data_IF_043939677479
#
_entry.id   IF_043939677479
#
_cell.length_a   1.000
_cell.length_b   1.000
_cell.length_c   1.000
_cell.angle_alpha   90.00
_cell.angle_beta   90.00
_cell.angle_gamma   90.00
#
_symmetry.space_group_name_H-M   'P 1'
#
loop_
_entity.id
_entity.type
_entity.pdbx_description
1 polymer ?
#
# COMPACT_ATOMS: atom_id res chain seq x y z
N UNK A 1 -8.45 -4.90 9.58
CA UNK A 1 -8.61 -3.90 10.30
C UNK A 1 -8.27 -2.42 10.51
N UNK A 2 -8.86 -1.61 9.88
CA UNK A 2 -7.78 -0.12 9.38
C UNK A 2 -7.84 0.59 10.76
N UNK A 3 -6.26 0.85 10.36
CA UNK A 3 -5.82 1.46 12.39
C UNK A 3 -6.11 2.75 12.70
N UNK A 4 -7.04 2.89 13.39
CA UNK A 4 -7.27 4.10 14.21
C UNK A 4 -6.33 4.82 14.46
N UNK A 5 -5.70 6.34 13.48
CA UNK A 5 -4.55 6.58 13.51
C UNK A 5 -5.42 8.34 14.71
N UNK A 6 -5.25 8.37 15.54
CA UNK A 6 -5.36 9.80 16.52
C UNK A 6 -6.13 10.63 16.05
N UNK A 7 -7.68 10.61 15.41
CA UNK A 7 -8.75 11.81 15.12
C UNK A 7 -8.63 11.53 13.58
N UNK A 8 -7.56 11.93 13.03
CA UNK A 8 -7.29 11.79 11.39
C UNK A 8 -9.11 11.28 10.53
N UNK A 9 -9.77 11.99 9.54
CA UNK A 9 -10.71 11.15 8.74
C UNK A 9 -9.67 10.53 7.77
N UNK A 10 -9.91 9.33 7.60
CA UNK A 10 -8.88 8.42 6.63
C UNK A 10 -9.85 8.45 5.51
N UNK A 11 -9.86 8.54 4.41
CA UNK A 11 -11.12 7.91 3.26
C UNK A 11 -10.05 7.39 2.40
N UNK A 12 -10.49 6.13 2.21
CA UNK A 12 -9.76 5.61 0.93
C UNK A 12 -10.64 5.42 -0.01
N UNK A 13 -9.87 5.09 -1.45
CA UNK A 13 -10.77 5.04 -3.42
C UNK A 13 -11.03 6.45 -3.26
N UNK A 14 -10.38 7.18 -2.72
CA UNK A 14 -10.23 9.00 -2.98
C UNK A 14 -8.76 9.37 -4.18
N UNK A 15 -9.54 9.28 -5.62
CA UNK A 15 -8.40 9.42 -6.03
C UNK A 15 -7.99 11.01 -6.82
N UNK A 16 -7.52 11.60 -6.17
CA UNK A 16 -7.25 13.36 -6.57
C UNK A 16 -6.68 13.44 -7.75
N UNK A 17 -7.26 14.37 -8.47
CA UNK A 17 -7.36 14.28 -9.97
C UNK A 17 -6.63 15.73 -10.27
N UNK A 18 -7.25 17.06 -9.65
CA UNK A 18 -6.77 18.69 -9.88
C UNK A 18 -7.10 18.68 -8.60
N UNK A 19 -6.61 20.47 -8.12
CA UNK A 19 -6.31 21.09 -7.58
C UNK A 19 -6.19 22.57 -7.67
N UNK A 20 -7.27 23.21 -7.19
CA UNK A 20 -7.54 24.74 -7.78
C UNK A 20 -7.70 25.59 -6.55
N UNK A 21 -6.89 26.39 -6.77
CA UNK A 21 -7.00 28.06 -5.25
C UNK A 21 -8.47 28.44 -5.69
N UNK A 22 -9.26 28.30 -4.90
CA UNK A 22 -11.22 29.51 -4.54
C UNK A 22 -11.08 29.78 -3.29
N UNK A 23 -11.09 31.07 -3.71
CA UNK A 23 -11.71 31.95 -2.25
C UNK A 23 -10.78 32.13 -1.30
N UNK A 24 -9.02 31.89 -1.89
CA UNK A 24 -8.03 31.78 -0.75
C UNK A 24 -7.63 30.17 0.11
N UNK A 25 -8.84 29.31 -0.70
CA UNK A 25 -8.53 27.74 0.00
C UNK A 25 -8.38 26.75 -1.28
N UNK A 26 -7.82 26.11 -1.09
CA UNK A 26 -7.48 24.96 -2.03
C UNK A 26 -8.70 23.84 -2.65
N UNK A 27 -9.45 24.08 -3.26
CA UNK A 27 -10.34 23.09 -4.04
C UNK A 27 -9.49 21.82 -4.44
N UNK A 28 -10.09 20.65 -3.62
CA UNK A 28 -9.34 19.51 -4.40
C UNK A 28 -10.51 18.45 -5.17
N UNK A 29 -10.54 17.84 -6.29
CA UNK A 29 -11.45 17.55 -6.75
C UNK A 29 -10.63 15.94 -6.78
N UNK A 30 -12.19 15.24 -7.01
CA UNK A 30 -11.79 14.00 -7.49
C UNK A 30 -12.27 13.28 -8.25
N UNK A 31 -11.98 11.76 -8.98
CA UNK A 31 -12.19 11.51 -9.97
C UNK A 31 -14.44 10.97 -9.58
N UNK A 32 -14.29 10.68 -8.69
CA UNK A 32 -15.62 10.53 -7.99
C UNK A 32 -16.31 11.58 -6.72
N UNK A 33 -17.20 11.95 -6.83
CA UNK A 33 -17.92 13.22 -5.65
C UNK A 33 -17.45 14.44 -6.32
N UNK A 34 -18.59 15.20 -5.18
CA UNK A 34 -17.64 16.13 -5.20
C UNK A 34 -16.37 16.88 -4.77
N UNK A 35 -16.13 18.28 -4.96
CA UNK A 35 -14.57 18.62 -4.31
C UNK A 35 -14.99 19.02 -3.10
N UNK A 36 -13.84 18.98 -2.45
CA UNK A 36 -13.94 19.37 -0.95
C UNK A 36 -12.60 20.61 -0.41
N UNK A 37 -12.90 21.56 0.00
CA UNK A 37 -11.87 22.54 0.23
C UNK A 37 -10.88 22.52 1.86
N UNK A 38 -9.85 22.90 1.84
CA UNK A 38 -8.93 22.58 2.68
C UNK A 38 -7.99 23.86 2.38
N UNK A 39 -7.60 24.12 3.83
CA UNK A 39 -6.59 25.34 3.92
C UNK A 39 -5.16 25.32 3.31
N UNK A 40 -4.58 24.16 3.12
CA UNK A 40 -3.40 23.43 3.24
C UNK A 40 -3.64 22.09 3.00
N UNK A 41 -2.71 22.10 1.60
CA UNK A 41 -2.45 20.30 1.11
C UNK A 41 -1.11 19.80 0.77
N UNK A 42 -1.05 18.80 1.41
CA UNK A 42 0.06 18.02 1.23
C UNK A 42 0.08 16.60 0.66
N UNK A 43 1.40 16.90 -0.40
CA UNK A 43 1.47 15.75 -1.42
C UNK A 43 2.79 14.73 -1.07
N UNK A 44 2.15 13.70 -0.97
CA UNK A 44 2.95 12.87 -0.59
C UNK A 44 3.23 11.12 -1.84
N UNK A 45 2.60 11.45 -2.90
CA UNK A 45 2.39 10.26 -4.05
C UNK A 45 3.70 10.50 -4.58
N UNK A 46 4.41 9.86 -5.22
CA UNK A 46 5.29 9.93 -6.36
C UNK A 46 5.35 10.78 -7.04
N UNK A 47 6.40 11.57 -7.25
CA UNK A 47 6.68 12.52 -8.49
C UNK A 47 6.24 12.20 -9.48
N UNK A 48 5.86 11.58 -10.82
CA UNK A 48 5.37 11.24 -12.09
C UNK A 48 3.74 11.61 -11.83
N UNK A 49 3.10 10.49 -10.29
CA UNK A 49 1.93 11.45 -10.44
C UNK A 49 1.55 13.18 -10.20
N UNK A 50 2.37 13.30 -9.41
CA UNK A 50 2.35 14.81 -8.84
C UNK A 50 2.13 15.79 -10.01
N UNK A 51 3.16 15.45 -11.12
CA UNK A 51 3.43 15.86 -11.89
C UNK A 51 1.52 15.53 -13.28
N UNK A 52 1.40 15.08 -13.37
CA UNK A 52 -0.05 14.29 -13.58
C UNK A 52 -1.47 15.31 -13.01
N UNK A 53 -1.22 15.54 -12.11
CA UNK A 53 -2.48 16.60 -11.39
C UNK A 53 -2.92 17.72 -12.85
N UNK A 54 -3.99 18.23 -12.34
CA UNK A 54 -4.64 19.38 -12.91
C UNK A 54 -4.70 20.67 -12.34
N UNK A 55 -5.38 21.16 -12.98
CA UNK A 55 -5.81 22.65 -12.22
C UNK A 55 -4.82 23.07 -11.99
N UNK A 56 -4.93 24.59 -10.92
CA UNK A 56 -4.09 25.61 -11.01
C UNK A 56 -2.42 25.27 -10.08
N UNK A 57 -2.29 23.99 -9.54
CA UNK A 57 -1.39 23.42 -8.95
C UNK A 57 0.06 23.48 -10.14
N UNK A 58 -0.30 22.90 -11.58
CA UNK A 58 0.66 23.08 -12.48
C UNK A 58 0.92 24.62 -12.67
N UNK A 59 0.31 25.64 -12.03
CA UNK A 59 1.21 26.87 -12.23
C UNK A 59 1.96 27.25 -11.44
N UNK A 60 1.78 26.71 -10.42
CA UNK A 60 3.07 26.84 -8.89
C UNK A 60 4.32 26.68 -9.60
N UNK A 61 4.00 25.16 -10.00
CA UNK A 61 5.47 24.71 -10.18
C UNK A 61 6.58 25.63 -11.69
N UNK A 62 7.71 26.10 -10.95
CA UNK A 62 8.30 26.97 -11.69
C UNK A 62 8.96 25.33 -12.80
N UNK A 63 8.79 26.18 -14.13
CA UNK A 63 9.64 25.00 -15.55
C UNK A 63 10.97 24.69 -14.93
N UNK A 64 12.05 25.29 -13.96
CA UNK A 64 12.98 24.71 -13.30
C UNK A 64 12.61 23.81 -12.10
N UNK A 65 11.73 23.94 -11.27
CA UNK A 65 11.27 22.84 -10.33
C UNK A 65 10.69 21.62 -11.71
N UNK A 66 9.80 22.13 -12.34
CA UNK A 66 9.57 20.83 -13.40
C UNK A 66 10.59 20.18 -13.44
N UNK A 67 11.79 20.79 -14.12
CA UNK A 67 12.82 20.13 -15.09
C UNK A 67 13.45 19.11 -13.75
N UNK A 68 13.61 19.51 -12.91
CA UNK A 68 13.75 18.92 -11.37
C UNK A 68 13.50 17.65 -11.03
N UNK A 69 11.86 17.74 -11.12
CA UNK A 69 10.78 16.69 -10.83
C UNK A 69 11.17 15.42 -11.66
N UNK A 70 10.91 16.30 -13.05
CA UNK A 70 11.12 15.23 -13.90
C UNK A 70 11.74 14.21 -14.00
N UNK A 71 13.33 15.06 -13.45
CA UNK A 71 14.68 14.27 -13.43
C UNK A 71 14.40 13.08 -12.64
N UNK A 72 13.86 13.13 -11.44
CA UNK A 72 13.35 11.76 -10.58
C UNK A 72 13.30 10.34 -11.60
N UNK A 73 14.08 9.29 -11.40
CA UNK A 73 13.97 7.99 -12.02
C UNK A 73 13.04 6.71 -10.69
N UNK A 74 12.38 6.02 -10.90
CA UNK A 74 12.08 5.13 -10.18
C UNK A 74 12.18 3.87 -10.70
N UNK A 75 12.41 2.79 -9.79
CA UNK A 75 12.46 1.35 -10.49
C UNK A 75 11.38 0.98 -10.20
N UNK A 76 11.03 -0.40 -10.77
CA UNK A 76 9.89 -0.91 -10.98
C UNK A 76 10.02 -2.38 -10.38
N UNK A 77 9.02 -2.72 -9.15
CA UNK A 77 9.47 -3.80 -8.57
C UNK A 77 8.06 -4.93 -8.52
N UNK A 78 8.13 -6.50 -8.74
CA UNK A 78 7.23 -7.14 -8.90
C UNK A 78 7.51 -7.42 -6.63
N UNK A 79 6.36 -7.66 -6.47
CA UNK A 79 6.31 -8.23 -4.78
C UNK A 79 5.36 -10.08 -4.71
N UNK A 80 5.59 -11.15 -4.40
CA UNK A 80 5.17 -12.00 -4.41
C UNK A 80 4.35 -12.46 -3.71
N UNK A 81 3.29 -12.74 -2.77
CA UNK A 81 3.09 -12.87 -1.10
C UNK A 81 2.34 -14.56 -1.21
N UNK A 82 3.29 -15.30 -0.57
CA UNK A 82 2.74 -16.71 -1.35
C UNK A 82 2.70 -16.98 0.44
N UNK A 83 1.27 -17.98 0.83
CA UNK A 83 0.90 -18.25 1.78
C UNK A 83 0.82 -19.69 1.95
N UNK A 84 1.15 -20.33 2.94
CA UNK A 84 1.30 -21.94 3.35
C UNK A 84 0.24 -22.39 4.63
N UNK A 85 -0.18 -23.27 4.61
CA UNK A 85 -0.90 -23.92 6.07
C UNK A 85 -0.20 -23.56 7.29
N UNK A 86 -1.02 -23.25 8.20
CA UNK A 86 -0.67 -22.99 9.43
C UNK A 86 0.44 -23.79 9.92
N UNK A 87 1.85 -23.57 10.42
CA UNK A 87 2.35 -24.97 11.22
C UNK A 87 3.51 -25.35 9.93
N UNK A 88 2.95 -24.85 9.01
CA UNK A 88 3.74 -25.04 7.38
C UNK A 88 5.60 -24.55 7.71
N UNK A 89 6.49 -25.38 8.43
CA UNK A 89 7.87 -25.02 8.32
C UNK A 89 8.72 -25.09 7.09
N UNK A 90 9.12 -23.80 6.62
CA UNK A 90 10.25 -23.70 5.27
C UNK A 90 11.78 -23.71 6.63
N UNK A 91 12.04 -24.92 6.07
CA UNK A 91 13.68 -25.26 7.22
C UNK A 91 14.41 -24.59 6.45
N UNK A 92 14.78 -23.28 6.62
CA UNK A 92 16.11 -22.15 5.85
C UNK A 92 16.27 -21.35 7.68
N UNK A 93 17.54 -21.57 7.84
CA UNK A 93 17.99 -20.86 8.89
C UNK A 93 18.15 -19.54 9.12
N UNK A 94 17.18 -18.27 8.07
CA UNK A 94 17.50 -17.11 7.62
C UNK A 94 16.22 -16.88 7.88
N UNK A 95 15.68 -15.80 8.39
CA UNK A 95 13.95 -15.25 8.37
C UNK A 95 13.93 -14.28 6.81
N UNK A 96 15.01 -13.52 6.19
CA UNK A 96 14.92 -13.16 5.25
C UNK A 96 16.53 -13.20 4.37
N UNK A 97 16.77 -13.23 3.39
CA UNK A 97 17.68 -13.23 2.28
C UNK A 97 17.95 -12.47 1.37
N UNK A 98 19.10 -11.56 0.79
CA UNK A 98 19.53 -10.76 -0.58
C UNK A 98 20.00 -12.38 -1.39
N UNK A 99 19.61 -12.30 -2.33
CA UNK A 99 19.87 -12.73 -3.37
C UNK A 99 20.56 -12.25 -4.39
N UNK A 100 21.60 -12.44 -4.91
CA UNK A 100 22.53 -11.46 -6.06
C UNK A 100 22.92 -12.52 -6.98
N UNK A 101 23.07 -13.83 -7.23
CA UNK A 101 23.21 -14.50 -8.48
C UNK A 101 21.67 -14.82 -8.78
N UNK A 102 20.81 -14.45 -8.91
CA UNK A 102 19.79 -14.69 -9.66
C UNK A 102 19.26 -13.35 -10.31
N UNK A 103 18.73 -13.10 -11.70
CA UNK A 103 18.42 -12.10 -12.30
C UNK A 103 16.97 -11.43 -11.91
N UNK A 104 16.05 -12.57 -11.61
CA UNK A 104 14.73 -12.32 -11.31
C UNK A 104 14.58 -11.75 -9.83
N UNK A 105 15.51 -12.91 -8.74
CA UNK A 105 14.32 -12.22 -7.64
C UNK A 105 15.69 -11.81 -6.54
N UNK A 106 15.71 -11.11 -5.54
CA UNK A 106 16.18 -9.82 -5.57
C UNK A 106 16.48 -10.23 -4.01
N UNK A 107 14.81 -10.52 -3.26
CA UNK A 107 15.44 -10.75 -1.92
C UNK A 107 14.10 -11.96 -1.34
N UNK A 108 13.79 -12.53 -0.55
CA UNK A 108 12.87 -13.44 -0.03
C UNK A 108 12.92 -13.53 1.20
N UNK A 109 11.52 -13.15 2.25
CA UNK A 109 11.54 -13.15 3.21
C UNK A 109 10.60 -14.48 3.84
N UNK A 110 10.87 -14.93 4.95
CA UNK A 110 9.71 -15.85 5.49
C UNK A 110 9.16 -14.46 7.01
N UNK A 111 8.22 -13.97 6.39
CA UNK A 111 7.56 -13.06 7.31
C UNK A 111 6.79 -13.15 8.66
N UNK A 112 6.67 -14.65 8.73
CA UNK A 112 6.19 -15.20 10.43
C UNK A 112 7.17 -15.53 11.01
N UNK A 113 8.45 -15.68 10.65
CA UNK A 113 9.88 -16.29 11.27
C UNK A 113 10.48 -14.60 11.56
N UNK A 114 10.19 -13.56 10.65
CA UNK A 114 10.67 -12.70 10.40
C UNK A 114 10.26 -11.46 12.10
N UNK A 115 8.75 -11.92 12.02
CA UNK A 115 7.96 -10.72 12.88
C UNK A 115 7.97 -11.91 14.11
N UNK A 116 8.63 -12.85 14.67
CA UNK A 116 8.68 -13.65 15.53
C UNK A 116 7.35 -14.66 15.78
N UNK A 117 6.19 -13.87 15.12
CA UNK A 117 5.02 -14.91 15.09
C UNK A 117 5.49 -16.75 15.47
N UNK A 118 5.51 -17.14 16.18
CA UNK A 118 5.72 -18.11 16.64
C UNK A 118 4.61 -19.07 15.90
N UNK A 119 4.37 -20.10 15.75
CA UNK A 119 3.90 -21.32 15.14
C UNK A 119 3.00 -21.47 16.64
N UNK A 120 2.14 -20.68 17.16
CA UNK A 120 1.18 -20.73 18.02
C UNK A 120 0.25 -22.02 16.84
N UNK A 121 0.43 -23.40 17.64
CA UNK A 121 -0.48 -24.26 17.21
C UNK A 121 -1.67 -23.75 17.56
N UNK A 122 -2.53 -23.69 16.10
CA UNK A 122 -4.24 -23.47 16.46
C UNK A 122 -4.81 -24.64 17.78
N UNK A 123 -4.10 -25.17 18.63
CA UNK A 123 -4.34 -26.26 19.43
C UNK A 123 -4.67 -25.62 20.44
N UNK A 124 -4.30 -23.74 20.75
CA UNK A 124 -4.60 -23.25 22.11
C UNK A 124 -5.35 -22.50 21.92
N UNK A 125 -5.89 -21.56 20.97
CA UNK A 125 -7.18 -20.86 21.17
C UNK A 125 -8.28 -21.41 20.90
N UNK A 126 -8.79 -22.49 22.47
CA UNK A 126 -10.13 -22.62 22.53
C UNK A 126 -11.30 -21.10 22.37
N UNK A 127 -11.55 -21.39 20.85
CA UNK A 127 -12.94 -20.45 21.08
C UNK A 127 -14.56 -20.80 21.72
N UNK A 128 -15.01 -19.78 22.15
CA UNK A 128 -16.06 -20.00 22.59
C UNK A 128 -16.73 -21.43 21.53
N UNK A 129 -17.35 -22.42 22.33
CA UNK A 129 -18.41 -23.42 21.57
C UNK A 129 -19.63 -22.44 20.93
N UNK A 130 -19.48 -22.59 19.91
CA UNK A 130 -20.78 -21.98 19.10
C UNK A 130 -21.32 -23.85 18.20
N UNK A 131 -21.95 -24.29 18.90
CA UNK A 131 -22.44 -25.91 18.17
C UNK A 131 -23.61 -25.35 16.73
N UNK A 132 -22.77 -25.51 15.53
CA UNK A 132 -23.49 -25.89 14.50
C UNK A 132 -22.34 -26.00 13.69
N UNK A 133 -22.82 -27.09 12.89
CA UNK A 133 -21.80 -28.12 12.00
C UNK A 133 -22.02 -27.36 10.04
N UNK A 134 -21.12 -26.26 10.04
CA UNK A 134 -20.58 -26.35 8.39
C UNK A 134 -19.59 -26.40 8.12
N UNK A 135 -18.62 -27.06 7.78
CA UNK A 135 -16.98 -26.97 7.55
C UNK A 135 -17.68 -26.06 6.02
N UNK A 136 -17.30 -24.55 5.92
CA UNK A 136 -16.96 -24.24 4.52
C UNK A 136 -15.33 -24.46 4.20
N UNK A 137 -14.93 -24.40 3.40
CA UNK A 137 -13.64 -24.67 2.52
C UNK A 137 -13.05 -22.89 2.52
N UNK A 138 -11.79 -22.79 2.86
CA UNK A 138 -11.34 -21.78 2.68
C UNK A 138 -10.82 -21.23 1.74
N UNK A 139 -11.96 -20.63 0.81
CA UNK A 139 -11.16 -19.76 -0.29
C UNK A 139 -10.52 -18.91 -0.35
N UNK A 140 -8.87 -19.26 -0.12
CA UNK A 140 -8.51 -17.73 -0.41
C UNK A 140 -7.80 -17.52 -1.79
N UNK A 141 -8.79 -16.44 -2.16
CA UNK A 141 -8.16 -15.56 -3.62
C UNK A 141 -6.79 -15.05 -3.56
N UNK A 142 -5.77 -15.51 -3.96
CA UNK A 142 -4.28 -14.95 -4.45
C UNK A 142 -4.83 -13.81 -5.01
N UNK A 143 -4.34 -12.93 -4.41
CA UNK A 143 -3.92 -11.20 -4.96
C UNK A 143 -2.28 -11.40 -5.38
N UNK A 144 -2.25 -10.97 -6.44
CA UNK A 144 -0.74 -10.05 -7.13
C UNK A 144 -1.09 -9.06 -6.64
N UNK A 145 0.24 -8.52 -5.88
CA UNK A 145 -0.85 -6.60 -6.26
C UNK A 145 0.52 -6.54 -6.95
N UNK A 146 0.35 -6.02 -8.01
CA UNK A 146 1.43 -4.96 -9.27
C UNK A 146 1.47 -3.54 -8.63
N UNK A 147 2.67 -3.79 -8.19
CA UNK A 147 2.79 -1.79 -7.92
C UNK A 147 3.34 -1.53 -8.93
N UNK A 148 2.83 -1.26 -9.96
CA UNK A 148 3.57 -0.12 -10.82
C UNK A 148 3.32 0.96 -10.67
N UNK A 149 5.03 1.69 -10.40
CA UNK A 149 5.16 3.39 -10.30
C UNK A 149 5.69 3.89 -12.07
#
# INVERSE_FOLDING_TARGET
>A
MPKSTKGANIRFRQWVTQINLRNNKWEVSKETGSPEQFDIVVLTMPVPQILLLKGDIVNLISEHQRQELESVSYSSRYALGLFYEAGTKIDVPWAGQYITSNPCIRFISIDNKKRNIGYKSCCQLSWPNDSSSETSPCVWRGWIHSFQF
#
